data_IF_292565871710
#
_entry.id   IF_292565871710
#
_cell.length_a   1.000
_cell.length_b   1.000
_cell.length_c   1.000
_cell.angle_alpha   90.00
_cell.angle_beta   90.00
_cell.angle_gamma   90.00
#
_symmetry.space_group_name_H-M   'P 1'
#
loop_
_entity.id
_entity.type
_entity.pdbx_description
1 polymer ?
#
# COMPACT_ATOMS: atom_id res chain seq x y z
N UNK A 1 -10.70 4.87 2.32
CA UNK A 1 -9.99 5.69 2.64
C UNK A 1 -8.14 5.27 3.18
N UNK A 2 -8.01 4.87 4.43
CA UNK A 2 -7.22 4.65 5.07
C UNK A 2 -6.52 3.34 4.28
N UNK A 3 -7.46 2.11 4.26
CA UNK A 3 -7.39 0.86 3.64
C UNK A 3 -6.68 0.92 1.95
N UNK A 4 -7.29 1.89 1.44
CA UNK A 4 -6.71 2.03 0.13
C UNK A 4 -5.61 2.40 -0.09
N UNK A 5 -5.31 3.52 0.76
CA UNK A 5 -3.90 4.02 0.90
C UNK A 5 -2.99 3.53 0.95
N UNK A 6 -3.27 1.99 1.93
CA UNK A 6 -2.25 1.33 2.77
C UNK A 6 -2.12 -0.34 1.16
N UNK A 7 -3.15 -0.38 0.61
CA UNK A 7 -3.37 -1.31 -0.65
C UNK A 7 -2.39 -0.83 -1.71
N UNK A 8 -2.76 0.82 -1.80
CA UNK A 8 -2.05 1.22 -3.24
C UNK A 8 -0.70 1.04 -2.81
N UNK A 9 -0.10 1.60 -1.27
CA UNK A 9 1.36 1.93 -1.08
C UNK A 9 2.06 0.39 -1.33
N UNK A 10 1.44 -0.43 -1.05
CA UNK A 10 2.14 -2.07 -0.70
C UNK A 10 1.99 -2.71 -1.91
N UNK A 11 0.85 -2.84 -2.93
CA UNK A 11 0.92 -2.59 -4.81
C UNK A 11 2.39 -1.78 -5.11
N UNK A 12 2.62 -0.57 -4.93
CA UNK A 12 3.20 -0.22 -5.26
C UNK A 12 5.15 -0.14 -4.67
N UNK A 13 4.80 -1.23 -3.78
CA UNK A 13 6.15 -2.11 -3.43
C UNK A 13 5.97 -3.54 -3.94
N UNK A 14 5.45 -3.97 -4.18
CA UNK A 14 5.17 -5.61 -4.04
C UNK A 14 6.44 -5.95 -5.15
N UNK A 15 6.99 -7.02 -4.83
CA UNK A 15 8.11 -7.84 -5.15
C UNK A 15 7.83 -9.01 -5.06
N UNK A 16 7.49 -9.71 -6.80
CA UNK A 16 6.94 -10.68 -6.37
C UNK A 16 8.09 -11.46 -6.26
N UNK A 17 9.56 -11.78 -6.54
CA UNK A 17 10.28 -12.54 -6.45
C UNK A 17 10.29 -13.12 -5.18
N UNK A 18 9.74 -12.71 -4.09
CA UNK A 18 9.24 -13.13 -2.40
C UNK A 18 8.43 -14.06 -2.49
N UNK A 19 7.20 -13.89 -3.68
CA UNK A 19 6.27 -14.98 -3.83
C UNK A 19 6.56 -16.16 -4.32
N UNK A 20 7.82 -16.28 -4.87
CA UNK A 20 8.21 -17.49 -5.51
C UNK A 20 8.74 -18.48 -5.09
N UNK A 21 8.87 -18.15 -3.88
CA UNK A 21 9.70 -18.99 -2.57
C UNK A 21 9.32 -20.57 -1.99
N UNK A 22 9.91 -21.06 -2.09
CA UNK A 22 9.43 -22.83 -1.77
C UNK A 22 8.75 -22.70 -0.28
N UNK A 23 8.51 -21.41 0.44
CA UNK A 23 7.49 -21.78 1.27
C UNK A 23 6.03 -21.62 0.80
N UNK A 24 6.41 -21.30 -0.54
CA UNK A 24 4.84 -20.72 -0.92
C UNK A 24 3.99 -19.22 -0.90
N UNK A 25 2.98 -18.85 -0.83
CA UNK A 25 2.38 -17.56 -0.53
C UNK A 25 0.90 -18.04 -0.44
N UNK A 26 0.43 -17.41 0.36
CA UNK A 26 -1.12 -16.92 1.13
C UNK A 26 -1.44 -15.70 0.69
N UNK A 27 -2.56 -15.80 0.30
CA UNK A 27 -4.03 -14.61 0.31
C UNK A 27 -4.94 -14.89 1.10
N UNK A 28 -4.97 -14.64 2.52
CA UNK A 28 -6.00 -14.70 3.46
C UNK A 28 -6.70 -13.72 4.00
N UNK A 29 -8.12 -14.53 4.47
CA UNK A 29 -8.57 -13.07 5.34
C UNK A 29 -7.76 -12.95 6.74
N UNK A 30 -7.64 -12.11 6.98
CA UNK A 30 -7.78 -11.79 8.63
C UNK A 30 -8.52 -11.43 9.25
N UNK A 31 -9.03 -11.93 10.54
CA UNK A 31 -10.19 -11.79 11.45
C UNK A 31 -9.62 -11.71 12.72
N UNK A 32 -9.05 -10.21 13.00
CA UNK A 32 -8.83 -10.02 14.03
C UNK A 32 -10.05 -10.38 15.84
N UNK A 33 -8.94 -10.62 16.58
CA UNK A 33 -9.70 -11.07 17.78
C UNK A 33 -10.49 -9.88 18.50
N UNK A 34 -12.02 -9.85 19.05
CA UNK A 34 -12.43 -8.88 19.66
C UNK A 34 -11.70 -7.52 20.75
N UNK A 35 -10.65 -7.96 21.16
CA UNK A 35 -9.80 -7.27 22.26
C UNK A 35 -8.62 -6.70 20.85
N UNK A 36 -8.42 -7.35 19.79
CA UNK A 36 -7.04 -6.36 18.89
C UNK A 36 -7.57 -5.06 18.46
N UNK A 37 -6.64 -4.43 18.48
CA UNK A 37 -6.17 -2.66 19.15
C UNK A 37 -7.14 -1.94 20.13
N UNK A 38 -6.72 -2.64 21.19
CA UNK A 38 -6.85 -2.08 22.89
C UNK A 38 -5.66 -1.80 23.36
N UNK A 39 -5.39 -0.92 23.91
CA UNK A 39 -4.25 -0.63 24.68
C UNK A 39 -4.38 -1.79 25.70
N UNK A 40 -2.88 -2.21 26.30
CA UNK A 40 -2.65 -2.61 27.33
C UNK A 40 -1.01 -2.48 27.88
N UNK A 41 -1.05 -2.39 29.11
CA UNK A 41 0.31 -2.88 29.53
C UNK A 41 0.64 -4.67 30.06
N UNK A 42 1.42 -5.04 29.08
CA UNK A 42 1.92 -5.99 29.37
C UNK A 42 2.63 -5.90 31.06
N UNK A 43 1.75 -7.58 31.25
CA UNK A 43 2.47 -7.73 32.64
C UNK A 43 2.45 -7.04 34.08
N UNK A 44 1.53 -6.36 33.87
CA UNK A 44 0.40 -5.61 34.73
C UNK A 44 -0.42 -6.83 35.85
N UNK A 45 -0.33 -6.55 36.56
CA UNK A 45 -1.61 -6.92 37.44
C UNK A 45 -2.18 -6.01 38.82
N UNK A 46 -3.66 -6.51 38.97
CA UNK A 46 -4.21 -5.77 40.16
C UNK A 46 -4.21 -6.83 41.43
N UNK A 47 -3.69 -6.93 42.40
CA UNK A 47 -3.83 -7.48 43.75
C UNK A 47 -5.28 -7.59 43.79
N UNK A 48 -5.46 -9.07 44.71
CA UNK A 48 -6.63 -9.28 44.80
C UNK A 48 -7.30 -8.78 46.47
N UNK A 49 -6.01 -8.41 47.07
CA UNK A 49 -6.57 -8.36 48.43
C UNK A 49 -6.21 -6.70 48.48
N UNK A 50 -5.69 -5.64 48.08
CA UNK A 50 -5.35 -4.45 48.29
C UNK A 50 -5.77 -3.29 46.79
N UNK A 51 -6.68 -4.24 45.45
CA UNK A 51 -6.84 -3.65 44.89
C UNK A 51 -5.44 -2.48 43.80
N UNK A 52 -4.66 -3.05 44.54
CA UNK A 52 -3.44 -2.21 44.07
C UNK A 52 -2.51 -2.93 42.20
N UNK A 53 -2.33 -1.95 41.40
CA UNK A 53 -2.10 -2.10 40.39
C UNK A 53 -0.40 -2.38 40.39
N UNK A 54 0.14 -3.16 40.33
CA UNK A 54 1.58 -3.72 40.50
C UNK A 54 1.73 -3.30 38.57
N UNK A 55 2.52 -2.91 38.19
CA UNK A 55 3.21 -2.66 36.96
C UNK A 55 5.19 -2.82 36.80
N UNK A 56 5.49 -4.12 36.10
CA UNK A 56 6.68 -3.67 35.67
C UNK A 56 7.47 -2.27 35.45
N UNK A 57 8.49 -2.36 35.65
CA UNK A 57 9.27 -0.40 35.79
C UNK A 57 9.56 -0.68 33.99
N UNK A 58 9.67 -2.07 33.46
CA UNK A 58 9.46 -1.97 32.31
C UNK A 58 8.72 -1.91 30.98
N UNK A 59 7.45 -2.18 31.82
CA UNK A 59 6.12 -1.74 31.02
C UNK A 59 5.70 -0.79 30.07
N UNK A 60 5.30 -1.18 28.97
CA UNK A 60 5.30 0.26 27.67
C UNK A 60 3.90 -0.24 27.63
N UNK A 61 2.94 0.52 27.54
CA UNK A 61 1.57 0.88 26.95
C UNK A 61 1.73 0.28 25.30
N UNK A 62 0.97 -0.69 24.56
CA UNK A 62 1.50 -1.68 24.07
C UNK A 62 -0.45 -2.10 23.39
N UNK A 63 -0.40 -1.95 22.19
CA UNK A 63 -1.39 -2.79 21.28
C UNK A 63 -1.51 -3.87 21.57
N UNK A 64 -2.47 -4.62 21.65
CA UNK A 64 -3.12 -6.10 21.29
C UNK A 64 -2.75 -6.10 19.44
N UNK A 65 -2.62 -7.11 19.06
CA UNK A 65 -2.54 -7.41 18.11
C UNK A 65 -2.89 -8.92 17.96
N UNK A 66 -4.19 -9.47 17.77
CA UNK A 66 -4.56 -10.59 17.74
C UNK A 66 -5.41 -11.33 17.10
N UNK A 67 -5.89 -12.60 16.63
CA UNK A 67 -7.10 -13.02 16.10
C UNK A 67 -6.86 -14.54 15.50
N UNK A 68 -6.94 -14.63 14.01
CA UNK A 68 -6.90 -15.87 13.32
C UNK A 68 -6.82 -15.45 11.51
N UNK A 69 -6.25 -16.21 10.97
CA UNK A 69 -5.79 -15.83 9.28
C UNK A 69 -6.45 -17.10 8.78
N UNK A 70 -7.58 -17.18 7.64
CA UNK A 70 -8.52 -17.96 6.70
C UNK A 70 -7.28 -18.00 5.49
N UNK A 71 -7.21 -18.40 4.97
CA UNK A 71 -6.52 -18.61 3.63
C UNK A 71 -7.74 -18.87 2.20
N UNK A 72 -7.49 -17.56 1.80
CA UNK A 72 -8.54 -17.82 0.17
C UNK A 72 -7.97 -17.99 -0.80
N UNK A 73 -6.66 -18.24 -1.16
CA UNK A 73 -6.25 -18.78 -2.03
C UNK A 73 -4.45 -19.10 -1.92
N UNK A 74 -3.87 -19.52 -2.39
CA UNK A 74 -2.34 -19.78 -2.39
C UNK A 74 -1.50 -20.93 -2.44
N UNK A 75 -0.25 -21.11 -2.33
CA UNK A 75 0.56 -22.31 -3.02
C UNK A 75 0.93 -23.04 -1.47
N UNK A 76 1.32 -22.55 -0.27
CA UNK A 76 1.53 -23.08 0.44
C UNK A 76 0.33 -23.95 1.22
N UNK A 77 0.77 -24.96 1.78
CA UNK A 77 0.35 -25.71 2.12
C UNK A 77 -1.06 -26.04 3.54
N UNK A 78 -0.58 -25.02 4.35
CA UNK A 78 -1.39 -24.49 5.40
C UNK A 78 -2.60 -23.83 4.74
N UNK A 79 -4.04 -24.21 5.89
CA UNK A 79 -5.24 -23.16 5.29
C UNK A 79 -5.48 -22.58 6.57
N UNK A 80 -5.11 -22.24 7.80
CA UNK A 80 -6.01 -20.90 8.69
C UNK A 80 -4.43 -21.06 9.86
N UNK A 81 -4.24 -19.84 10.61
CA UNK A 81 -3.36 -20.12 11.58
C UNK A 81 -4.48 -19.12 12.74
N UNK A 82 -3.10 -18.42 13.70
CA UNK A 82 -3.55 -17.61 14.80
C UNK A 82 -2.46 -17.05 14.99
N UNK A 83 -2.60 -15.85 15.32
CA UNK A 83 -1.61 -14.68 15.63
C UNK A 83 -1.67 -14.35 16.74
N UNK A 84 -0.65 -13.53 17.13
CA UNK A 84 -0.52 -12.96 18.40
C UNK A 84 0.37 -11.96 19.04
N UNK A 85 0.54 -11.06 19.12
CA UNK A 85 1.91 -10.62 19.98
C UNK A 85 1.28 -9.03 20.72
N UNK A 86 2.41 -7.94 20.96
CA UNK A 86 2.03 -6.80 21.61
C UNK A 86 2.40 -5.71 20.68
N UNK A 87 2.55 -4.47 20.18
CA UNK A 87 3.26 -3.13 19.73
C UNK A 87 3.47 -1.86 20.46
N UNK A 88 4.24 -1.69 20.99
CA UNK A 88 4.47 -1.03 21.45
C UNK A 88 4.21 0.54 21.31
N UNK A 89 3.43 1.21 21.84
CA UNK A 89 2.28 2.29 21.31
C UNK A 89 4.24 3.54 21.80
N UNK A 90 4.41 3.61 20.45
CA UNK A 90 5.44 4.99 20.45
C UNK A 90 4.80 6.31 20.34
N UNK A 91 5.06 7.16 21.63
CA UNK A 91 4.55 8.53 21.03
C UNK A 91 5.15 9.52 20.10
N UNK A 92 6.39 8.95 19.66
CA UNK A 92 7.64 9.79 19.58
C UNK A 92 7.75 9.54 17.64
N UNK A 93 6.50 8.73 16.62
CA UNK A 93 7.33 8.42 15.71
C UNK A 93 7.19 9.27 14.75
N UNK A 94 8.17 9.67 13.96
CA UNK A 94 9.15 10.70 13.23
C UNK A 94 8.22 10.97 11.53
N UNK A 95 8.27 9.22 11.82
CA UNK A 95 7.66 9.03 10.25
C UNK A 95 6.49 7.76 10.37
N UNK A 96 5.56 8.04 10.07
CA UNK A 96 4.50 7.09 9.55
C UNK A 96 4.61 5.50 9.05
N UNK A 97 5.19 4.24 9.64
CA UNK A 97 4.58 3.07 8.87
C UNK A 97 2.92 3.14 8.44
N UNK A 98 3.22 1.63 7.45
CA UNK A 98 1.82 1.25 6.43
C UNK A 98 1.03 0.80 7.70
N UNK A 99 1.59 0.18 8.85
CA UNK A 99 0.79 -0.42 10.33
C UNK A 99 -0.14 0.58 10.74
N UNK A 100 0.64 2.05 10.96
CA UNK A 100 0.10 3.20 11.48
C UNK A 100 -1.05 3.75 10.76
N UNK A 101 -1.04 3.75 9.30
CA UNK A 101 -2.07 4.07 8.36
C UNK A 101 -3.09 2.91 8.50
N UNK A 102 -3.16 2.03 8.30
CA UNK A 102 -4.24 0.56 8.39
C UNK A 102 -3.39 -0.06 8.99
N UNK A 103 -3.62 -1.16 9.52
CA UNK A 103 -3.17 -2.38 10.45
C UNK A 103 -4.31 -3.29 9.92
N UNK A 104 -4.10 -4.30 9.58
CA UNK A 104 -5.31 -5.21 8.92
C UNK A 104 -5.66 -6.20 10.40
N UNK A 105 -4.27 -6.74 10.80
CA UNK A 105 -4.19 -7.53 12.14
C UNK A 105 -5.12 -6.59 13.32
N UNK A 106 -5.91 -5.25 13.13
CA UNK A 106 -6.60 -4.53 13.89
C UNK A 106 -7.77 -4.29 13.30
N UNK A 107 -7.96 -3.95 12.21
CA UNK A 107 -9.43 -3.50 11.07
C UNK A 107 -10.08 -5.03 10.81
N UNK A 108 -9.01 -6.25 10.30
CA UNK A 108 -9.18 -7.18 9.16
C UNK A 108 -8.78 -6.60 8.26
N UNK A 109 -9.21 -7.39 7.04
CA UNK A 109 -8.88 -7.08 5.80
C UNK A 109 -8.51 -8.40 4.94
N UNK A 110 -7.54 -8.43 3.88
CA UNK A 110 -7.04 -9.39 2.90
C UNK A 110 -5.92 -9.31 2.72
N UNK A 111 -4.70 -10.31 3.37
CA UNK A 111 -3.77 -10.38 2.93
C UNK A 111 -2.74 -11.16 2.18
N UNK A 112 -1.93 -10.64 1.70
CA UNK A 112 -1.09 -11.44 0.90
C UNK A 112 0.02 -11.41 1.39
N UNK A 113 1.02 -12.74 1.34
CA UNK A 113 1.97 -12.82 2.26
C UNK A 113 2.75 -14.10 1.89
N UNK A 114 4.19 -14.57 2.66
CA UNK A 114 5.18 -15.48 2.38
C UNK A 114 4.64 -15.82 3.50
N UNK A 115 4.26 -16.98 3.99
CA UNK A 115 4.29 -17.96 5.29
C UNK A 115 6.26 -18.16 6.02
N UNK A 116 6.52 -17.57 7.37
CA UNK A 116 7.21 -17.66 7.81
C UNK A 116 6.92 -18.61 9.29
N UNK A 117 6.91 -20.27 8.98
CA UNK A 117 6.69 -20.81 10.35
C UNK A 117 7.39 -20.63 11.22
N UNK A 118 8.98 -20.58 11.30
CA UNK A 118 9.57 -20.58 11.86
C UNK A 118 9.82 -19.18 13.38
N UNK A 119 8.85 -17.84 12.67
CA UNK A 119 8.78 -16.79 13.48
C UNK A 119 7.67 -16.72 14.35
N UNK A 120 7.25 -16.10 14.90
CA UNK A 120 6.09 -15.61 15.96
C UNK A 120 5.74 -14.02 15.88
N UNK A 121 5.14 -14.02 16.30
CA UNK A 121 4.37 -13.01 16.15
C UNK A 121 3.53 -12.17 14.83
N UNK A 122 3.98 -10.95 14.62
CA UNK A 122 4.37 -10.44 13.00
C UNK A 122 5.03 -10.90 12.06
N UNK A 123 6.12 -11.28 12.55
CA UNK A 123 7.11 -12.26 11.59
C UNK A 123 6.97 -13.05 11.11
N UNK A 124 5.60 -13.63 11.18
CA UNK A 124 5.37 -14.68 10.41
C UNK A 124 4.51 -14.56 9.38
N UNK A 125 4.03 -13.26 8.79
CA UNK A 125 3.93 -12.85 7.85
C UNK A 125 4.82 -12.08 6.77
N UNK A 126 6.08 -12.79 6.64
CA UNK A 126 6.75 -12.03 5.54
C UNK A 126 6.38 -10.89 4.08
N UNK A 127 6.73 -9.90 4.16
CA UNK A 127 6.14 -8.73 3.14
C UNK A 127 4.70 -8.98 3.13
N UNK A 128 4.29 -8.43 3.92
CA UNK A 128 2.90 -8.37 3.51
C UNK A 128 2.16 -7.09 2.88
N UNK A 129 1.31 -7.64 1.99
CA UNK A 129 0.65 -7.05 1.01
C UNK A 129 -1.01 -6.54 1.31
N UNK A 130 -1.38 -5.60 2.08
CA UNK A 130 -2.82 -5.79 2.11
C UNK A 130 -3.18 -5.47 0.42
N UNK A 131 -4.56 -6.44 0.17
CA UNK A 131 -5.39 -6.46 -1.21
C UNK A 131 -6.77 -5.95 -0.96
N UNK A 132 -7.24 -5.26 -1.93
CA UNK A 132 -8.10 -4.82 -1.85
C UNK A 132 -9.41 -6.07 -2.83
N UNK A 133 -10.83 -5.77 -2.03
CA UNK A 133 -11.75 -6.90 -2.54
C UNK A 133 -11.81 -7.11 -4.28
N UNK A 134 -11.72 -5.76 -4.84
CA UNK A 134 -11.84 -5.96 -6.54
C UNK A 134 -10.37 -6.55 -6.42
N UNK A 135 -9.52 -6.67 -6.11
CA UNK A 135 -7.96 -7.29 -6.47
C UNK A 135 -8.09 -8.26 -6.17
N UNK A 136 -9.03 -9.45 -5.30
CA UNK A 136 -8.52 -10.51 -4.74
C UNK A 136 -8.18 -11.82 -6.01
N UNK A 137 -9.12 -11.68 -7.32
CA UNK A 137 -9.16 -12.73 -8.54
C UNK A 137 -8.06 -12.17 -9.37
N UNK A 138 -6.88 -11.18 -9.08
CA UNK A 138 -6.46 -11.08 -9.91
C UNK A 138 -4.63 -11.50 -9.25
N UNK A 139 -4.37 -11.95 -8.35
CA UNK A 139 -3.61 -12.29 -7.32
C UNK A 139 -3.01 -13.56 -7.75
N UNK A 140 -3.67 -14.49 -8.43
CA UNK A 140 -3.46 -15.52 -8.79
C UNK A 140 -2.79 -15.54 -10.23
N UNK A 141 -3.31 -14.66 -11.22
CA UNK A 141 -2.41 -14.14 -12.51
C UNK A 141 -1.33 -13.58 -12.41
N UNK A 142 -1.42 -12.80 -11.41
CA UNK A 142 -0.18 -11.90 -11.09
C UNK A 142 1.00 -13.10 -10.59
N UNK A 143 0.64 -14.02 -10.11
CA UNK A 143 1.48 -15.29 -9.17
C UNK A 143 1.65 -16.11 -10.22
N UNK A 144 1.39 -16.31 -11.15
CA UNK A 144 1.71 -17.20 -12.55
C UNK A 144 2.31 -17.43 -13.24
N UNK A 145 2.49 -16.06 -13.42
CA UNK A 145 3.75 -15.21 -14.66
C UNK A 145 5.07 -15.12 -14.47
N UNK A 146 5.90 -16.49 -15.09
CA UNK A 146 6.98 -16.05 -14.44
C UNK A 146 8.03 -14.53 -14.90
N UNK A 147 7.61 -14.10 -14.17
CA UNK A 147 8.63 -12.37 -13.88
C UNK A 147 9.70 -12.15 -12.70
N UNK A 148 10.67 -11.72 -13.36
CA UNK A 148 11.49 -11.69 -13.18
C UNK A 148 11.95 -11.33 -11.28
N UNK A 149 13.21 -11.62 -10.52
CA UNK A 149 13.32 -11.02 -9.15
C UNK A 149 14.15 -9.65 -9.04
N UNK A 150 14.26 -8.95 -8.65
CA UNK A 150 14.70 -7.24 -8.59
C UNK A 150 16.07 -7.27 -8.96
N UNK A 151 16.94 -8.36 -8.79
CA UNK A 151 18.21 -8.40 -9.31
C UNK A 151 18.27 -8.51 -10.77
N UNK A 152 17.48 -8.86 -11.48
CA UNK A 152 16.92 -8.81 -13.06
C UNK A 152 15.87 -8.32 -13.67
N UNK A 153 15.41 -7.13 -12.95
CA UNK A 153 15.18 -5.94 -13.07
C UNK A 153 16.28 -4.47 -13.32
N UNK A 154 17.10 -5.01 -13.24
CA UNK A 154 18.06 -3.86 -13.27
C UNK A 154 18.59 -4.04 -14.31
N UNK A 155 18.93 -5.38 -15.21
CA UNK A 155 18.71 -5.82 -16.08
C UNK A 155 18.08 -6.75 -16.84
N UNK A 156 17.12 -6.06 -17.50
CA UNK A 156 15.81 -6.83 -18.08
C UNK A 156 16.04 -7.61 -19.38
N UNK A 157 16.02 -8.93 -19.20
CA UNK A 157 16.22 -10.04 -20.66
C UNK A 157 15.25 -9.24 -21.66
N UNK A 158 15.22 -9.44 -22.92
CA UNK A 158 14.57 -8.93 -24.22
C UNK A 158 13.19 -9.40 -23.95
N UNK A 159 13.15 -10.65 -24.09
CA UNK A 159 11.53 -11.74 -23.45
C UNK A 159 10.80 -10.68 -22.30
N UNK A 160 11.45 -9.73 -21.07
CA UNK A 160 10.95 -9.27 -20.50
C UNK A 160 10.65 -8.01 -21.01
N UNK A 161 11.28 -7.21 -21.60
CA UNK A 161 10.82 -5.69 -22.13
C UNK A 161 9.59 -6.13 -23.08
N UNK A 162 9.23 -7.32 -23.84
CA UNK A 162 8.07 -7.29 -25.02
C UNK A 162 7.07 -7.54 -23.84
N UNK A 163 7.05 -8.00 -22.75
CA UNK A 163 6.26 -8.10 -22.27
C UNK A 163 5.33 -6.70 -21.27
N UNK A 164 6.36 -6.02 -20.73
CA UNK A 164 5.96 -4.36 -20.54
C UNK A 164 4.84 -3.82 -20.63
N UNK A 165 4.71 -3.75 -22.19
CA UNK A 165 3.31 -3.10 -22.91
C UNK A 165 2.13 -3.08 -22.51
N UNK A 166 2.13 -4.48 -22.35
CA UNK A 166 0.81 -4.95 -21.89
C UNK A 166 0.81 -5.21 -20.66
N UNK A 167 1.77 -5.57 -20.00
CA UNK A 167 1.18 -5.69 -18.50
C UNK A 167 0.72 -3.78 -17.86
N UNK A 168 1.35 -3.24 -18.44
CA UNK A 168 1.27 -1.80 -18.07
C UNK A 168 0.16 -1.14 -18.29
N UNK A 169 -0.64 -1.88 -19.10
CA UNK A 169 -1.99 -1.78 -19.83
C UNK A 169 -3.03 -2.76 -19.18
N UNK A 170 -2.50 -3.40 -18.02
CA UNK A 170 -3.57 -4.03 -17.55
C UNK A 170 -4.15 -4.06 -16.46
N UNK A 171 -5.66 -4.92 -16.03
CA UNK A 171 -6.48 -4.44 -15.34
C UNK A 171 -5.81 -4.88 -13.82
N UNK A 172 -5.26 -5.64 -14.26
CA UNK A 172 -4.30 -6.62 -13.10
C UNK A 172 -3.38 -5.35 -12.20
N UNK A 173 -3.81 -4.96 -11.22
CA UNK A 173 -2.49 -4.01 -10.31
C UNK A 173 -1.60 -4.33 -10.19
N UNK A 174 -1.04 -5.68 -9.73
CA UNK A 174 0.01 -6.40 -9.33
C UNK A 174 0.83 -6.29 -10.46
N UNK A 175 0.67 -6.90 -11.70
CA UNK A 175 0.92 -6.52 -13.29
C UNK A 175 1.32 -5.01 -13.57
N UNK A 176 0.57 -4.12 -13.24
CA UNK A 176 0.89 -2.85 -14.27
C UNK A 176 1.92 -2.35 -13.06
N UNK A 177 1.41 -2.43 -11.29
CA UNK A 177 2.38 -1.79 -10.84
C UNK A 177 3.51 -2.56 -11.25
N UNK A 178 4.14 -3.76 -11.16
CA UNK A 178 5.34 -4.18 -11.39
C UNK A 178 6.26 -3.80 -12.73
N UNK A 179 5.32 -3.69 -14.04
CA UNK A 179 5.77 -3.52 -15.17
C UNK A 179 5.98 -1.72 -15.47
N UNK A 180 5.44 -0.98 -14.68
CA UNK A 180 5.61 0.71 -14.57
C UNK A 180 6.68 1.25 -13.50
N UNK A 181 7.13 0.22 -12.31
CA UNK A 181 8.43 -0.04 -11.47
C UNK A 181 9.16 -0.70 -12.33
N UNK A 182 9.38 -1.07 -13.47
CA UNK A 182 10.37 -1.48 -14.10
C UNK A 182 10.61 -0.18 -15.18
N UNK A 183 9.69 0.29 -15.94
CA UNK A 183 10.06 1.33 -16.60
C UNK A 183 10.68 1.96 -16.26
N UNK A 184 10.16 2.89 -15.36
CA UNK A 184 10.72 3.91 -14.32
C UNK A 184 12.28 3.55 -13.99
N UNK A 185 12.63 2.26 -13.72
CA UNK A 185 13.78 2.38 -13.31
C UNK A 185 14.93 1.43 -14.33
N UNK A 186 14.79 1.46 -15.44
CA UNK A 186 15.25 1.16 -17.03
C UNK A 186 15.62 2.57 -17.19
N UNK A 187 15.11 3.77 -17.03
CA UNK A 187 15.67 5.44 -17.19
C UNK A 187 16.03 5.11 -19.05
N UNK A 188 15.38 4.65 -19.85
CA UNK A 188 15.04 4.51 -20.62
C UNK A 188 13.71 4.82 -21.39
N UNK A 189 13.68 6.16 -22.32
CA UNK A 189 12.39 6.22 -23.53
C UNK A 189 10.87 5.83 -22.63
N UNK A 190 10.87 6.58 -20.98
CA UNK A 190 9.57 7.05 -20.48
C UNK A 190 8.29 6.84 -21.72
N UNK A 191 7.85 6.04 -21.60
CA UNK A 191 6.70 5.99 -22.90
C UNK A 191 5.49 6.86 -22.34
N UNK A 192 4.66 7.80 -22.65
CA UNK A 192 3.99 8.36 -21.92
C UNK A 192 3.15 7.81 -21.37
N UNK A 193 2.54 8.06 -19.73
CA UNK A 193 2.40 7.64 -18.70
C UNK A 193 0.95 7.42 -18.89
N UNK A 194 0.07 8.09 -20.36
CA UNK A 194 -1.08 7.93 -20.43
C UNK A 194 -2.14 7.92 -19.77
N UNK A 195 -2.20 8.74 -18.93
CA UNK A 195 -2.77 9.72 -17.66
C UNK A 195 -4.24 10.08 -18.05
N UNK A 196 -4.65 10.23 -18.98
CA UNK A 196 -5.29 11.06 -20.08
C UNK A 196 -6.55 10.01 -19.71
N UNK A 197 -6.41 8.85 -20.23
CA UNK A 197 -6.91 7.54 -20.78
C UNK A 197 -7.69 6.73 -19.70
N UNK A 198 -7.18 6.89 -18.40
CA UNK A 198 -6.98 6.36 -16.82
C UNK A 198 -7.77 6.58 -15.61
N UNK A 199 -8.60 5.95 -15.12
CA UNK A 199 -9.45 6.65 -13.95
C UNK A 199 -8.70 5.26 -12.91
N UNK A 200 -9.20 5.95 -11.48
CA UNK A 200 -9.31 4.82 -10.43
C UNK A 200 -8.28 4.24 -10.18
N UNK A 201 -7.91 3.55 -9.80
CA UNK A 201 -6.56 2.77 -8.73
C UNK A 201 -5.36 2.63 -9.87
N UNK A 202 -5.47 2.23 -11.36
CA UNK A 202 -4.70 2.20 -12.56
C UNK A 202 -3.82 3.66 -12.57
N UNK A 203 -4.42 4.66 -12.29
CA UNK A 203 -4.30 5.96 -12.38
C UNK A 203 -3.81 6.71 -11.05
N UNK A 204 -3.78 6.14 -10.09
CA UNK A 204 -3.16 6.55 -8.55
C UNK A 204 -2.23 5.78 -7.95
N UNK A 205 -2.08 4.05 -8.74
CA UNK A 205 -0.84 3.74 -8.91
C UNK A 205 0.34 4.09 -9.50
N UNK A 206 0.02 4.76 -11.04
CA UNK A 206 0.97 5.21 -11.82
C UNK A 206 1.70 6.49 -11.42
N UNK A 207 0.40 7.24 -10.79
CA UNK A 207 0.92 8.46 -9.91
C UNK A 207 1.68 8.40 -8.74
N UNK A 208 1.45 7.73 -7.86
CA UNK A 208 2.40 6.90 -6.86
C UNK A 208 3.86 6.16 -7.44
N UNK A 209 3.92 5.70 -8.40
CA UNK A 209 5.30 5.09 -8.57
C UNK A 209 5.77 6.14 -9.44
N UNK A 210 4.95 6.91 -10.20
CA UNK A 210 6.01 8.28 -10.54
C UNK A 210 6.55 9.15 -9.76
N UNK A 211 6.02 9.44 -8.73
CA UNK A 211 6.05 10.35 -7.69
C UNK A 211 7.94 9.68 -6.89
N UNK A 212 7.89 8.37 -6.60
CA UNK A 212 8.36 7.77 -5.76
C UNK A 212 10.17 7.61 -6.53
N UNK A 213 9.48 6.87 -7.75
CA UNK A 213 10.43 6.32 -8.13
C UNK A 213 11.00 6.52 -10.09
N UNK A 214 9.86 7.39 -10.63
CA UNK A 214 10.23 7.97 -11.81
C UNK A 214 10.96 8.75 -12.35
N UNK A 215 11.71 9.71 -11.24
CA UNK A 215 12.63 10.84 -11.89
C UNK A 215 11.73 12.07 -11.72
N UNK A 216 12.51 13.31 -12.30
CA UNK A 216 11.73 14.57 -12.37
C UNK A 216 11.10 14.39 -13.85
N UNK A 217 11.45 13.94 -14.96
CA UNK A 217 10.54 13.56 -16.35
C UNK A 217 9.04 12.79 -16.09
N UNK A 218 9.51 12.14 -15.11
CA UNK A 218 7.83 11.52 -14.45
C UNK A 218 7.25 12.75 -13.97
N UNK A 219 7.39 13.10 -13.03
CA UNK A 219 6.91 14.17 -12.07
C UNK A 219 6.34 15.42 -12.84
N UNK A 220 7.21 15.14 -13.92
CA UNK A 220 6.65 16.51 -14.73
C UNK A 220 5.39 16.56 -15.51
N UNK A 221 5.97 15.23 -15.99
CA UNK A 221 4.51 14.20 -16.72
C UNK A 221 3.11 13.76 -16.03
N UNK A 222 3.27 14.25 -14.59
CA UNK A 222 1.87 13.60 -13.45
C UNK A 222 1.69 15.46 -13.19
N UNK A 223 2.38 16.35 -13.05
CA UNK A 223 2.07 17.30 -12.89
C UNK A 223 1.17 18.03 -13.97
N UNK A 224 1.75 17.88 -15.37
CA UNK A 224 1.34 18.30 -16.33
C UNK A 224 -0.04 17.90 -16.56
N UNK A 225 -0.59 16.08 -16.26
CA UNK A 225 -1.55 15.29 -17.03
C UNK A 225 -2.31 16.24 -15.56
N UNK A 226 -2.12 16.55 -14.27
CA UNK A 226 -3.20 17.17 -13.52
C UNK A 226 -3.90 18.47 -14.11
N UNK A 227 -3.24 19.35 -14.76
CA UNK A 227 -3.45 20.53 -15.11
C UNK A 227 -4.30 19.94 -16.54
N UNK A 228 -4.23 19.09 -17.31
CA UNK A 228 -5.01 19.00 -18.30
C UNK A 228 -6.58 18.21 -18.20
N UNK A 229 -6.22 17.49 -17.04
CA UNK A 229 -7.65 16.53 -16.93
C UNK A 229 -8.79 17.46 -16.56
N UNK A 230 -9.71 17.10 -17.25
CA UNK A 230 -10.75 17.50 -17.37
C UNK A 230 -12.23 16.58 -16.52
N UNK A 231 -11.63 15.97 -15.89
CA UNK A 231 -12.39 14.76 -15.39
C UNK A 231 -12.47 14.49 -13.79
N UNK A 232 -13.11 14.56 -12.81
CA UNK A 232 -13.62 14.58 -11.33
C UNK A 232 -12.66 13.20 -10.47
N UNK A 233 -13.17 12.22 -10.95
CA UNK A 233 -12.57 10.53 -10.94
C UNK A 233 -11.14 10.78 -11.46
N UNK A 234 -10.63 11.13 -12.31
CA UNK A 234 -9.51 11.06 -12.31
C UNK A 234 -8.47 12.32 -11.41
N UNK A 235 -8.72 13.43 -11.15
CA UNK A 235 -7.92 13.92 -9.96
C UNK A 235 -8.18 13.65 -8.98
N UNK A 236 -9.32 12.89 -8.57
CA UNK A 236 -9.59 12.37 -7.37
C UNK A 236 -8.15 10.84 -7.02
N UNK A 237 -8.10 10.18 -8.20
CA UNK A 237 -7.18 8.79 -8.68
C UNK A 237 -5.72 9.86 -8.02
N UNK A 238 -5.28 10.59 -8.84
CA UNK A 238 -4.56 11.51 -8.90
C UNK A 238 -3.98 11.90 -7.40
N UNK A 239 -5.30 12.42 -6.94
CA UNK A 239 -5.05 12.94 -5.57
C UNK A 239 -4.90 11.84 -4.57
N UNK A 240 -5.54 10.42 -4.30
CA UNK A 240 -5.09 9.14 -4.04
C UNK A 240 -3.56 9.06 -4.09
N UNK A 241 -3.04 9.20 -5.40
CA UNK A 241 -1.74 8.27 -5.66
C UNK A 241 -1.07 9.14 -5.20
N UNK A 242 -0.91 10.50 -5.01
CA UNK A 242 0.10 11.86 -4.33
C UNK A 242 -0.13 11.87 -2.51
N UNK A 243 -0.79 11.43 -2.41
CA UNK A 243 -1.87 11.07 -0.89
C UNK A 243 -0.69 9.96 -0.09
N UNK A 244 -1.31 9.02 -0.98
CA UNK A 244 -0.53 7.55 -0.38
C UNK A 244 1.19 7.86 -0.65
N UNK A 245 1.95 8.76 -1.65
CA UNK A 245 2.94 9.25 -1.76
C UNK A 245 3.69 10.26 0.08
N UNK A 246 2.88 10.55 -0.04
CA UNK A 246 2.78 11.92 1.20
C UNK A 246 2.94 11.32 2.28
N UNK A 247 1.87 10.31 2.49
CA UNK A 247 2.06 9.92 4.07
C UNK A 247 2.96 8.76 4.12
N UNK A 248 3.24 7.53 3.15
CA UNK A 248 4.13 6.70 3.20
C UNK A 248 5.13 6.86 2.23
N UNK A 249 5.99 7.85 2.79
CA UNK A 249 7.14 8.16 1.82
C UNK A 249 8.28 6.84 1.80
N UNK A 250 8.37 6.73 0.34
CA UNK A 250 9.85 5.48 -0.03
C UNK A 250 10.97 5.79 -0.35
N UNK A 251 11.32 7.32 -0.71
CA UNK A 251 12.10 8.13 -1.12
C UNK A 251 11.90 9.03 -2.07
N UNK A 252 10.81 9.38 -2.19
CA UNK A 252 10.00 10.66 -3.35
C UNK A 252 10.75 12.36 -2.93
N UNK A 253 10.52 13.01 -3.60
CA UNK A 253 10.65 14.00 -3.47
C UNK A 253 9.36 14.78 -3.07
N UNK A 254 9.54 15.27 -1.50
CA UNK A 254 7.92 15.92 -1.08
C UNK A 254 7.30 16.73 -2.34
N UNK A 255 8.42 17.96 -2.31
CA UNK A 255 8.22 18.88 -3.34
C UNK A 255 7.64 18.49 -4.63
N UNK A 256 7.73 17.32 -5.14
CA UNK A 256 7.25 17.03 -6.54
C UNK A 256 5.56 16.02 -6.26
N UNK A 257 5.39 15.62 -4.64
CA UNK A 257 3.78 15.53 -4.19
C UNK A 257 3.30 16.43 -3.81
N UNK A 258 4.04 17.91 -3.32
CA UNK A 258 3.23 19.10 -3.11
C UNK A 258 3.18 19.51 -4.30
N UNK A 259 3.94 19.89 -5.45
CA UNK A 259 3.60 20.43 -6.73
C UNK A 259 2.81 19.61 -7.40
N UNK A 260 2.66 18.09 -7.26
CA UNK A 260 1.26 17.62 -7.98
C UNK A 260 -0.31 17.90 -7.73
N UNK A 261 -0.01 17.92 -6.33
CA UNK A 261 -1.72 17.96 -5.02
C UNK A 261 -2.11 19.44 -5.21
N UNK A 262 -1.36 20.26 -5.56
CA UNK A 262 -1.50 21.59 -6.06
C UNK A 262 -2.03 21.53 -7.34
N UNK A 263 -1.20 21.27 -8.08
CA UNK A 263 -2.07 21.32 -9.44
C UNK A 263 -3.51 20.41 -9.70
N UNK A 264 -3.77 19.20 -9.03
CA UNK A 264 -4.86 18.44 -8.94
C UNK A 264 -5.70 19.84 -8.50
N UNK A 265 -5.29 20.55 -7.67
CA UNK A 265 -6.11 21.30 -6.66
C UNK A 265 -7.05 22.53 -7.40
N UNK A 266 -5.86 23.36 -7.97
CA UNK A 266 -6.47 24.18 -8.66
C UNK A 266 -7.18 23.73 -10.41
N UNK A 267 -6.67 22.30 -10.67
CA UNK A 267 -7.53 21.89 -11.76
C UNK A 267 -9.25 21.12 -11.23
N UNK A 268 -9.04 21.13 -10.22
CA UNK A 268 -10.64 20.87 -9.07
C UNK A 268 -11.07 22.10 -8.77
N UNK A 269 -10.37 22.83 -8.89
CA UNK A 269 -11.19 24.58 -8.40
C UNK A 269 -12.26 24.67 -9.88
N UNK A 270 -12.00 24.23 -10.85
CA UNK A 270 -12.47 24.60 -12.23
C UNK A 270 -14.13 23.82 -12.42
N UNK A 271 -14.32 23.05 -11.49
CA UNK A 271 -15.61 22.26 -11.25
C UNK A 271 -16.37 22.26 -10.43
N UNK A 272 -16.18 23.77 -9.46
CA UNK A 272 -17.19 24.43 -8.33
C UNK A 272 -18.40 23.95 -8.73
N UNK A 273 -19.35 23.65 -7.83
CA UNK A 273 -19.18 23.03 -6.81
C UNK A 273 -18.68 21.65 -6.64
N UNK A 274 -17.66 21.44 -6.61
CA UNK A 274 -17.31 19.91 -6.96
C UNK A 274 -16.68 18.99 -5.33
N UNK A 275 -17.16 20.00 -4.48
CA UNK A 275 -17.17 19.42 -2.80
C UNK A 275 -18.71 18.53 -2.74
N UNK A 276 -19.40 18.66 -3.47
CA UNK A 276 -20.74 17.41 -3.62
C UNK A 276 -20.78 16.78 -4.20
N UNK A 277 -20.10 16.66 -5.66
CA UNK A 277 -19.65 15.75 -6.23
C UNK A 277 -18.44 14.40 -6.12
N UNK A 278 -17.40 15.12 -5.27
CA UNK A 278 -16.33 14.53 -5.14
C UNK A 278 -15.76 14.99 -3.58
N UNK A 279 -16.52 13.64 -2.58
CA UNK A 279 -16.49 14.12 -1.50
C UNK A 279 -14.66 13.79 -0.95
N UNK A 280 -14.05 12.51 -1.73
CA UNK A 280 -13.27 12.16 -1.23
C UNK A 280 -12.34 12.57 -1.68
N UNK A 281 -12.14 13.57 -3.00
CA UNK A 281 -10.99 14.64 -3.60
C UNK A 281 -11.06 15.89 -2.25
N UNK A 282 -11.94 16.23 -2.20
CA UNK A 282 -12.01 17.45 -1.28
C UNK A 282 -11.36 16.61 0.19
N UNK A 283 -11.57 15.94 0.63
CA UNK A 283 -10.75 15.05 1.81
C UNK A 283 -9.62 15.19 2.20
N UNK A 284 -9.35 14.36 0.60
CA UNK A 284 -7.76 14.12 0.43
C UNK A 284 -7.04 15.89 0.60
N UNK A 285 -7.60 17.18 -0.58
CA UNK A 285 -6.97 17.90 -0.42
C UNK A 285 -7.02 18.90 1.27
N UNK A 286 -8.08 18.56 1.52
CA UNK A 286 -8.17 19.61 2.93
C UNK A 286 -6.82 18.90 4.06
N UNK A 287 -6.66 17.34 4.23
CA UNK A 287 -6.11 16.83 4.37
C UNK A 287 -4.54 17.26 4.72
N UNK A 288 -4.91 17.79 3.34
CA UNK A 288 -2.95 18.29 2.35
C UNK A 288 -3.10 19.46 2.59
N UNK A 289 -3.72 20.57 3.33
CA UNK A 289 -3.79 21.44 3.04
C UNK A 289 -4.10 22.84 2.00
N UNK A 290 -4.50 21.96 1.02
CA UNK A 290 -4.67 22.47 -0.25
C UNK A 290 -6.23 22.76 -0.01
N UNK A 291 -6.83 23.64 -0.33
CA UNK A 291 -8.60 23.94 -0.68
C UNK A 291 -8.20 24.62 -1.93
#
# INVERSE_FOLDING_TARGET
>A
MNYELRALHDIARWERGVYNSDAGWILARIEPAGDSGSATLPGGSISAETGALSVPDDARLSLIKSGRWVRLSGTAQTKSGDFGWYDPLDEDKRALSPEDVYSPFVAGGKLLFVPNWTEQGDRQFDTPVLVLDEWLNTVEGANALSLPAEAAMANPSPEILKQLPDARNSNNPFLSAWAWRHTFMIKQDLPPLGLDAITGWPLALRTRLALDIGGERAVDEVVRASQLLRNVSQLEAMALGAYSALQLPTGGNLASVHATLKAVSQSASAFEPYENSAPKLSAILAMTGFD
#
